data_IF_053012080196
#
_entry.id   IF_053012080196
#
_cell.length_a   1.000
_cell.length_b   1.000
_cell.length_c   1.000
_cell.angle_alpha   90.00
_cell.angle_beta   90.00
_cell.angle_gamma   90.00
#
_symmetry.space_group_name_H-M   'P 1'
#
loop_
_entity.id
_entity.type
_entity.pdbx_description
1 polymer ?
#
# COMPACT_ATOMS: atom_id res chain seq x y z
N UNK A 1 21.05 -7.76 -0.10
CA UNK A 1 19.76 -6.75 -0.30
C UNK A 1 18.36 -7.49 -0.03
N UNK A 2 17.97 -8.45 -0.44
CA UNK A 2 16.52 -9.17 0.06
C UNK A 2 16.53 -9.77 1.16
N UNK A 3 17.52 -10.43 1.92
CA UNK A 3 17.48 -11.06 3.02
C UNK A 3 17.53 -10.21 4.47
N UNK A 4 17.95 -8.96 3.88
CA UNK A 4 18.15 -7.76 5.08
C UNK A 4 16.72 -7.49 5.63
N UNK A 5 15.58 -7.09 3.96
CA UNK A 5 14.25 -6.68 4.02
C UNK A 5 13.27 -7.95 4.43
N UNK A 6 13.96 -9.15 4.47
CA UNK A 6 13.35 -10.27 5.14
C UNK A 6 13.45 -10.57 6.19
N UNK A 7 14.27 -9.94 6.86
CA UNK A 7 14.35 -10.58 8.13
C UNK A 7 13.79 -9.29 8.92
N UNK A 8 13.59 -7.88 8.33
CA UNK A 8 12.94 -6.61 9.16
C UNK A 8 11.49 -7.11 9.02
N UNK A 9 10.53 -7.69 7.69
CA UNK A 9 9.39 -8.08 7.74
C UNK A 9 8.69 -9.08 8.56
N UNK A 10 10.07 -10.04 9.10
CA UNK A 10 9.55 -10.57 10.30
C UNK A 10 9.41 -10.36 11.45
N UNK A 11 9.62 -9.17 11.48
CA UNK A 11 9.35 -8.64 13.36
C UNK A 11 8.21 -8.37 13.08
N UNK A 12 7.23 -8.46 14.31
CA UNK A 12 5.91 -8.52 14.68
C UNK A 12 5.86 -6.52 14.47
N UNK A 13 6.49 -6.02 15.34
CA UNK A 13 6.15 -4.38 15.14
C UNK A 13 5.34 -3.53 14.23
N UNK A 14 6.46 -3.87 12.97
CA UNK A 14 6.03 -3.64 11.95
C UNK A 14 4.35 -3.65 11.40
N UNK A 15 4.49 -5.40 11.42
CA UNK A 15 2.89 -5.25 10.76
C UNK A 15 1.64 -4.88 11.86
N UNK A 16 2.20 -5.32 13.16
CA UNK A 16 1.47 -4.24 13.88
C UNK A 16 0.68 -2.60 13.55
N UNK A 17 1.64 -1.77 12.94
CA UNK A 17 1.69 -0.62 12.87
C UNK A 17 0.86 -0.65 11.34
N UNK A 18 1.82 -1.38 10.19
CA UNK A 18 0.38 -1.42 9.21
C UNK A 18 -0.68 -1.30 9.76
N UNK A 19 -1.07 -2.88 10.14
CA UNK A 19 -2.90 -3.33 10.74
C UNK A 19 -3.28 -2.15 11.45
N UNK A 20 -2.42 -1.90 12.48
CA UNK A 20 -3.47 -0.27 13.11
C UNK A 20 -3.83 0.38 12.47
N UNK A 21 -2.56 1.01 11.66
CA UNK A 21 -3.11 2.45 11.04
C UNK A 21 -4.09 2.42 10.04
N UNK A 22 -3.74 1.06 8.87
CA UNK A 22 -4.76 0.76 8.21
C UNK A 22 -5.88 1.00 8.20
N UNK A 23 -6.73 0.16 9.36
CA UNK A 23 -8.01 0.54 10.15
C UNK A 23 -8.18 0.99 10.73
N UNK A 24 -7.87 1.87 11.48
CA UNK A 24 -7.67 3.26 11.73
C UNK A 24 -8.63 4.15 10.47
N UNK A 25 -7.77 4.40 9.35
CA UNK A 25 -7.68 5.03 8.37
C UNK A 25 -9.04 4.57 7.40
N UNK A 26 -9.26 3.32 7.11
CA UNK A 26 -9.70 2.81 6.45
C UNK A 26 -11.56 1.73 6.82
N UNK A 27 -11.71 1.87 7.88
CA UNK A 27 -12.43 1.18 8.88
C UNK A 27 -12.30 -0.36 8.69
N UNK A 28 -12.76 -0.78 10.16
CA UNK A 28 -12.38 -2.46 10.51
C UNK A 28 -12.96 -3.50 9.42
N UNK A 29 -14.28 -2.60 8.61
CA UNK A 29 -14.93 -4.06 7.88
C UNK A 29 -14.20 -4.37 6.74
N UNK A 30 -13.61 -3.01 5.86
CA UNK A 30 -13.00 -2.65 4.97
C UNK A 30 -11.48 -3.33 4.78
N UNK A 31 -11.01 -2.78 5.83
CA UNK A 31 -9.38 -3.81 6.21
C UNK A 31 -9.39 -4.95 6.10
N UNK A 32 -10.52 -5.53 6.53
CA UNK A 32 -10.63 -7.07 7.00
C UNK A 32 -11.09 -7.86 5.62
N UNK A 33 -11.87 -6.80 4.73
CA UNK A 33 -12.02 -7.85 3.44
C UNK A 33 -10.52 -7.69 2.75
N UNK A 34 -9.63 -6.73 2.96
CA UNK A 34 -8.48 -6.59 2.33
C UNK A 34 -7.98 -7.58 2.91
N UNK A 35 -8.00 -7.86 4.08
CA UNK A 35 -6.90 -9.21 4.79
C UNK A 35 -7.46 -10.49 4.04
N UNK A 36 -8.43 -10.82 4.07
CA UNK A 36 -9.31 -11.80 3.45
C UNK A 36 -8.65 -12.23 1.87
N UNK A 37 -8.53 -10.94 1.46
CA UNK A 37 -8.33 -11.36 0.18
C UNK A 37 -6.89 -11.33 -0.06
N UNK A 38 -6.20 -11.09 0.57
CA UNK A 38 -4.60 -11.38 0.88
C UNK A 38 -3.74 -11.10 0.07
N UNK A 39 -2.49 -12.16 -0.21
CA UNK A 39 -1.81 -12.10 -1.21
C UNK A 39 -2.33 -11.48 -2.55
N UNK A 40 -3.35 -11.52 -2.99
CA UNK A 40 -4.13 -11.69 -4.32
C UNK A 40 -3.75 -10.29 -4.98
N UNK A 41 -3.99 -9.30 -3.81
CA UNK A 41 -4.37 -7.87 -3.92
C UNK A 41 -3.00 -7.42 -4.01
N UNK A 42 -1.90 -7.80 -4.02
CA UNK A 42 -1.10 -6.94 -4.15
C UNK A 42 -0.53 -6.55 -5.93
N UNK A 43 -0.60 -7.66 -6.73
CA UNK A 43 -0.23 -7.08 -7.88
C UNK A 43 -1.37 -5.84 -8.46
N UNK A 44 -2.72 -5.86 -7.53
CA UNK A 44 -3.50 -4.78 -8.26
C UNK A 44 -3.25 -3.46 -7.33
N UNK A 45 -2.48 -3.71 -6.29
CA UNK A 45 -2.17 -2.54 -5.37
C UNK A 45 -0.78 -2.09 -5.90
N UNK A 46 0.37 -2.56 -6.92
CA UNK A 46 0.81 -2.55 -7.56
C UNK A 46 1.00 -1.73 -8.43
N UNK A 47 -0.15 -1.96 -9.29
CA UNK A 47 -0.42 -1.69 -10.29
C UNK A 47 -0.87 -0.21 -10.47
N UNK A 48 -1.64 -0.20 -9.32
CA UNK A 48 -2.17 1.19 -8.96
C UNK A 48 -0.86 2.29 -8.37
N UNK A 49 -0.36 1.88 -7.84
CA UNK A 49 1.07 2.65 -7.27
C UNK A 49 1.63 2.72 -8.55
N UNK A 50 2.04 2.50 -9.55
CA UNK A 50 2.83 2.38 -10.77
C UNK A 50 2.08 3.63 -11.52
N UNK A 51 0.78 3.55 -11.93
CA UNK A 51 0.26 4.52 -12.48
C UNK A 51 0.36 5.85 -11.78
N UNK A 52 0.21 5.43 -10.15
CA UNK A 52 0.41 7.17 -9.37
C UNK A 52 1.47 7.74 -9.37
N UNK A 53 2.45 6.80 -9.10
CA UNK A 53 4.02 7.34 -9.83
C UNK A 53 4.22 8.30 -11.21
N UNK A 54 3.47 7.79 -12.29
CA UNK A 54 3.46 8.19 -13.58
C UNK A 54 2.93 9.24 -13.63
N UNK A 55 2.16 9.94 -12.54
CA UNK A 55 1.51 10.98 -12.24
C UNK A 55 2.72 12.43 -12.44
N UNK A 56 2.54 13.16 -13.02
CA UNK A 56 3.45 14.82 -13.18
C UNK A 56 3.16 15.48 -12.13
N UNK A 57 3.39 15.30 -10.42
CA UNK A 57 2.99 16.76 -10.17
C UNK A 57 1.61 17.42 -9.92
N UNK A 58 0.42 17.03 -10.78
CA UNK A 58 -0.61 18.04 -10.92
C UNK A 58 -1.91 16.94 -10.99
N UNK A 59 -2.62 17.37 -9.81
CA UNK A 59 -4.01 17.47 -9.61
C UNK A 59 -4.52 15.96 -9.04
N UNK A 60 -4.72 16.01 -7.76
CA UNK A 60 -5.84 15.14 -7.40
C UNK A 60 -7.20 14.63 -7.97
N UNK A 61 -7.47 15.75 -8.77
CA UNK A 61 -9.10 15.55 -9.21
C UNK A 61 -8.85 14.10 -10.41
N UNK A 62 -7.63 13.85 -10.50
CA UNK A 62 -6.90 12.34 -11.85
C UNK A 62 -7.12 11.20 -10.96
N UNK A 63 -6.37 11.55 -9.53
CA UNK A 63 -6.15 10.14 -8.88
C UNK A 63 -6.96 9.45 -8.82
N UNK A 64 -8.89 9.72 -8.78
CA UNK A 64 -9.81 8.74 -8.53
C UNK A 64 -9.46 8.45 -9.73
N UNK A 65 -9.86 9.00 -10.86
CA UNK A 65 -9.97 8.55 -12.37
C UNK A 65 -8.70 7.35 -13.00
N UNK A 66 -7.60 7.45 -12.49
CA UNK A 66 -6.37 6.85 -12.39
C UNK A 66 -7.01 5.46 -11.98
N UNK A 67 -7.30 5.46 -10.23
CA UNK A 67 -7.00 4.47 -9.75
C UNK A 67 -8.71 3.59 -9.96
N UNK A 68 -9.98 4.18 -10.44
CA UNK A 68 -10.46 4.05 -11.19
C UNK A 68 -10.43 3.15 -12.28
N UNK A 69 -9.49 3.44 -13.06
CA UNK A 69 -9.45 3.12 -14.84
C UNK A 69 -8.59 1.79 -14.28
N UNK A 70 -7.60 1.72 -13.33
CA UNK A 70 -6.30 0.94 -12.99
C UNK A 70 -7.08 -0.51 -12.61
N UNK A 71 -8.30 -0.06 -12.00
CA UNK A 71 -9.32 -1.39 -11.59
C UNK A 71 -10.51 -1.64 -11.93
N UNK A 72 -10.43 -1.10 -13.37
CA UNK A 72 -11.76 -1.51 -14.03
C UNK A 72 -11.89 -3.01 -14.55
N UNK A 73 -11.39 -3.84 -14.61
CA UNK A 73 -11.17 -5.13 -14.84
C UNK A 73 -10.94 -6.21 -13.59
N UNK A 74 -10.91 -5.66 -12.28
CA UNK A 74 -10.99 -5.92 -11.30
C UNK A 74 -12.41 -6.65 -10.43
N UNK A 75 -12.14 -7.69 -9.75
CA UNK A 75 -13.71 -7.89 -8.54
C UNK A 75 -13.44 -6.75 -7.92
N UNK A 76 -15.42 -6.78 -7.68
CA UNK A 76 -16.02 -5.34 -7.37
C UNK A 76 -15.16 -5.23 -6.14
N UNK A 77 -14.74 -6.25 -5.38
CA UNK A 77 -14.33 -6.37 -3.78
C UNK A 77 -13.29 -5.58 -3.69
N UNK A 78 -12.72 -5.80 -4.37
CA UNK A 78 -11.33 -5.41 -4.44
C UNK A 78 -11.13 -4.07 -5.29
N UNK A 79 -11.65 -3.54 -5.65
CA UNK A 79 -11.73 -1.96 -6.60
C UNK A 79 -12.41 -1.41 -5.60
N UNK A 80 -13.25 -1.88 -4.44
CA UNK A 80 -14.07 -0.96 -3.79
C UNK A 80 -12.99 -1.08 -2.74
N UNK A 81 -12.10 -2.12 -1.98
CA UNK A 81 -11.38 -1.81 -1.04
C UNK A 81 -10.16 -1.07 -1.63
N UNK A 82 -9.58 -1.27 -2.89
CA UNK A 82 -8.46 -0.21 -3.23
C UNK A 82 -9.02 1.15 -3.70
N UNK A 83 -9.82 1.25 -3.94
CA UNK A 83 -10.47 2.55 -4.67
C UNK A 83 -10.70 3.37 -3.18
N UNK A 84 -11.08 2.69 -2.05
CA UNK A 84 -11.11 3.68 -0.90
C UNK A 84 -10.08 3.60 0.41
N UNK A 85 -9.15 2.90 0.12
CA UNK A 85 -8.21 2.86 0.21
C UNK A 85 -6.90 3.94 -0.24
N UNK A 86 -6.42 4.22 -1.32
CA UNK A 86 -6.48 5.46 -2.56
C UNK A 86 -6.91 6.59 -1.90
N UNK A 87 -8.08 6.95 -2.18
CA UNK A 87 -8.89 7.86 -1.50
C UNK A 87 -8.81 8.38 -0.30
N UNK A 88 -8.69 7.37 0.72
CA UNK A 88 -9.04 7.76 2.14
C UNK A 88 -7.27 8.51 2.73
N UNK A 89 -6.22 7.82 2.06
CA UNK A 89 -4.78 7.93 1.98
C UNK A 89 -4.35 9.16 1.37
N UNK A 90 -5.20 10.07 -0.21
CA UNK A 90 -4.80 10.68 -0.51
C UNK A 90 -5.48 12.43 0.03
N UNK A 91 -6.74 11.98 0.67
CA UNK A 91 -7.11 12.55 1.66
C UNK A 91 -6.45 12.86 2.98
N UNK A 92 -5.58 12.23 3.32
CA UNK A 92 -4.48 12.10 4.24
C UNK A 92 -3.22 13.24 3.96
N UNK A 93 -2.55 12.34 2.69
CA UNK A 93 -1.20 12.78 2.19
C UNK A 93 -1.70 14.35 1.71
N UNK A 94 -2.48 15.16 1.28
CA UNK A 94 -3.49 16.03 0.62
C UNK A 94 -2.40 16.67 -0.93
N UNK A 95 -2.15 15.72 -1.28
CA UNK A 95 -1.85 15.99 -2.74
C UNK A 95 -0.63 15.43 -3.60
N UNK A 96 0.13 14.39 -2.76
CA UNK A 96 1.37 13.75 -3.45
C UNK A 96 0.85 12.42 -3.21
N UNK A 97 1.02 12.02 -4.80
CA UNK A 97 0.80 10.67 -5.41
C UNK A 97 1.69 9.73 -4.93
N UNK A 98 2.70 10.07 -4.63
CA UNK A 98 3.97 9.25 -4.01
C UNK A 98 4.05 8.51 -2.67
N UNK A 99 3.65 9.37 -2.25
CA UNK A 99 3.40 8.98 -1.07
C UNK A 99 1.82 7.89 -0.69
N UNK A 100 1.11 8.38 -1.75
CA UNK A 100 -0.27 7.22 -1.86
C UNK A 100 0.38 5.92 -2.07
N UNK A 101 1.11 5.88 -3.48
CA UNK A 101 1.70 5.02 -4.23
C UNK A 101 2.60 4.29 -2.92
N UNK A 102 3.30 4.44 -2.22
CA UNK A 102 4.35 4.04 -1.20
C UNK A 102 3.16 3.41 0.21
N UNK A 103 2.22 3.74 0.27
CA UNK A 103 1.19 3.41 1.40
C UNK A 103 0.53 2.04 0.51
N UNK A 104 0.53 2.22 -0.84
CA UNK A 104 -0.08 1.25 -1.30
C UNK A 104 0.84 -0.01 -1.58
N UNK A 105 2.25 0.39 -1.56
CA UNK A 105 3.53 -0.25 -1.75
C UNK A 105 3.16 -1.20 -0.48
N UNK A 106 3.25 -0.26 0.99
CA UNK A 106 3.77 -1.21 2.07
C UNK A 106 2.50 -1.48 2.38
N UNK A 107 1.17 -1.75 2.22
CA UNK A 107 0.08 -2.67 2.51
C UNK A 107 -0.03 -3.47 1.76
N UNK A 108 0.84 -3.96 0.71
CA UNK A 108 0.52 -4.91 -0.33
C UNK A 108 2.01 -6.09 0.21
N UNK A 109 3.13 -5.29 0.91
CA UNK A 109 4.41 -5.94 1.22
C UNK A 109 3.98 -7.10 2.65
N UNK A 110 2.44 -5.99 3.08
CA UNK A 110 1.83 -6.51 4.45
C UNK A 110 1.38 -7.55 4.04
N UNK A 111 0.82 -7.47 2.99
CA UNK A 111 -0.37 -8.42 2.79
C UNK A 111 0.45 -9.76 2.65
N UNK A 112 1.55 -9.60 1.51
CA UNK A 112 2.63 -10.73 0.90
C UNK A 112 2.86 -11.45 2.33
N UNK A 113 3.37 -10.88 3.49
CA UNK A 113 3.97 -11.44 4.67
C UNK A 113 3.37 -12.11 5.16
N UNK A 114 2.43 -11.59 5.59
CA UNK A 114 1.05 -12.41 6.24
C UNK A 114 0.93 -13.85 5.45
N UNK A 115 0.58 -13.57 4.00
CA UNK A 115 0.44 -14.49 3.19
C UNK A 115 1.46 -15.95 3.31
N UNK A 116 2.98 -15.36 3.78
CA UNK A 116 4.07 -16.00 3.28
C UNK A 116 3.96 -16.42 1.89
N UNK A 117 4.12 -15.10 1.00
CA UNK A 117 4.70 -14.76 -0.19
C UNK A 117 5.19 -13.84 -0.48
N UNK A 118 6.20 -13.22 -0.17
CA UNK A 118 6.97 -12.01 0.11
C UNK A 118 8.19 -12.64 -1.01
N UNK A 119 8.47 -13.79 -1.15
CA UNK A 119 9.37 -13.98 -2.56
C UNK A 119 8.99 -13.34 -4.02
N UNK A 120 7.58 -13.60 -4.23
CA UNK A 120 6.67 -12.70 -5.31
C UNK A 120 6.40 -11.67 -5.52
N UNK A 121 6.80 -10.81 -4.22
CA UNK A 121 5.90 -9.63 -3.74
C UNK A 121 6.28 -8.41 -4.90
N UNK A 122 4.70 -8.04 -5.19
CA UNK A 122 4.71 -7.06 -6.45
C UNK A 122 5.66 -5.86 -6.30
N UNK A 123 5.06 -5.76 -4.70
CA UNK A 123 5.20 -4.30 -4.69
C UNK A 123 6.15 -3.85 -3.53
N UNK A 124 7.31 -4.98 -3.58
CA UNK A 124 8.56 -4.91 -2.97
C UNK A 124 9.80 -4.56 -3.87
N UNK A 125 9.35 -4.80 -4.65
CA UNK A 125 10.46 -5.29 -6.02
C UNK A 125 11.18 -3.48 -6.65
N UNK A 126 9.60 -2.66 -7.04
CA UNK A 126 9.86 -1.62 -7.21
C UNK A 126 11.07 -0.81 -5.83
N UNK A 127 10.41 -0.96 -4.70
CA UNK A 127 11.22 -0.59 -3.16
C UNK A 127 12.40 -0.79 -3.08
N UNK A 128 12.68 -1.96 -3.38
CA UNK A 128 14.23 -2.45 -3.28
C UNK A 128 15.21 -1.88 -4.32
N UNK A 129 14.50 -1.53 -5.62
CA UNK A 129 15.37 -1.46 -6.93
C UNK A 129 15.29 0.50 -6.77
N UNK A 130 14.87 1.10 -5.92
CA UNK A 130 14.86 2.26 -5.96
C UNK A 130 15.72 2.92 -4.91
N UNK A 131 15.75 2.07 -4.11
CA UNK A 131 16.38 2.17 -2.66
C UNK A 131 17.24 1.46 -1.97
N UNK A 132 17.82 1.90 -1.41
CA UNK A 132 18.93 1.48 -0.18
C UNK A 132 18.17 0.66 0.60
N UNK A 133 18.56 -0.87 1.52
CA UNK A 133 17.57 -1.19 2.92
C UNK A 133 17.14 -0.81 3.73
N UNK A 134 18.37 0.46 3.87
CA UNK A 134 17.87 1.33 5.22
C UNK A 134 16.41 1.81 4.90
N UNK A 135 16.41 2.90 3.86
CA UNK A 135 15.41 3.34 3.22
C UNK A 135 14.20 2.69 2.87
N UNK A 136 14.61 1.36 2.52
CA UNK A 136 13.22 1.06 2.36
C UNK A 136 13.04 0.59 3.60
N UNK A 137 13.70 0.05 4.73
CA UNK A 137 12.82 -0.46 5.79
C UNK A 137 12.42 0.96 6.68
N UNK A 138 13.28 1.86 6.47
CA UNK A 138 12.43 3.30 6.68
C UNK A 138 10.93 3.29 6.22
N UNK A 139 10.73 3.37 4.59
CA UNK A 139 9.53 3.12 4.35
C UNK A 139 8.38 2.37 4.69
N UNK A 140 9.12 1.00 5.10
CA UNK A 140 7.83 0.48 5.56
C UNK A 140 7.61 0.47 6.96
N UNK A 141 8.00 1.46 7.78
CA UNK A 141 8.17 1.58 8.91
C UNK A 141 6.71 2.85 9.04
N UNK A 142 7.52 4.07 8.33
CA UNK A 142 7.03 5.27 8.47
C UNK A 142 5.83 5.42 7.14
N UNK A 143 6.04 5.03 6.38
CA UNK A 143 4.95 5.46 5.10
C UNK A 143 3.29 5.22 5.50
N UNK A 144 2.90 5.04 6.60
CA UNK A 144 1.75 5.34 6.50
C UNK A 144 0.97 6.73 7.70
N UNK A 145 0.59 7.37 7.38
CA UNK A 145 0.20 8.51 8.44
C UNK A 145 -0.56 7.92 9.63
N UNK A 146 -0.16 8.54 11.10
CA UNK A 146 -0.57 8.63 12.35
C UNK A 146 -2.07 8.74 11.96
N UNK A 147 -2.53 7.57 12.38
CA UNK A 147 -4.47 8.04 12.60
C UNK A 147 -4.56 9.43 13.37
N UNK A 148 -5.69 10.50 13.11
CA UNK A 148 -6.13 11.32 13.75
C UNK A 148 -6.30 11.24 14.88
N UNK A 149 -5.69 11.88 15.67
CA UNK A 149 -6.42 12.39 17.46
C UNK A 149 -7.91 12.14 17.87
N UNK A 150 -8.49 11.29 18.46
CA UNK A 150 -10.07 10.70 18.61
C UNK A 150 -10.37 12.23 18.89
#
# INVERSE_FOLDING_TARGET
MRAVIERHTARPGWQGRVRSRSRALMGTAEWRALESAGPSVCPVLADVAEELCRLRNRLLRRLRDVVRQALRERPEVVRRAVTSLAERYADHQLGNPREVALALRVIGVYLCVVGARLGGCRCLRPMVREATPEVVKTRLDEALPEPPAP
#
